data_IF_534523230201
#
_entry.id   IF_534523230201
#
_cell.length_a   1.000
_cell.length_b   1.000
_cell.length_c   1.000
_cell.angle_alpha   90.00
_cell.angle_beta   90.00
_cell.angle_gamma   90.00
#
_symmetry.space_group_name_H-M   'P 1'
#
loop_
_entity.id
_entity.type
_entity.pdbx_description
1 polymer ?
#
# COMPACT_ATOMS: atom_id res chain seq x y z
N UNK A 1 48.08 -17.24 -13.84
CA UNK A 1 47.68 -16.29 -13.67
C UNK A 1 46.73 -15.02 -14.46
N UNK A 2 45.89 -15.86 -15.77
CA UNK A 2 45.21 -15.82 -16.00
C UNK A 2 43.70 -15.93 -15.94
N UNK A 3 43.81 -17.14 -14.73
CA UNK A 3 42.44 -17.64 -13.98
C UNK A 3 42.12 -16.75 -12.88
N UNK A 4 42.62 -16.00 -11.91
CA UNK A 4 42.38 -14.89 -11.27
C UNK A 4 41.13 -13.47 -11.50
N UNK A 5 41.12 -12.88 -12.87
CA UNK A 5 40.66 -12.03 -12.97
C UNK A 5 39.04 -12.82 -14.07
N UNK A 6 38.87 -14.15 -13.83
CA UNK A 6 37.46 -15.03 -14.18
C UNK A 6 36.98 -14.67 -13.15
N UNK A 7 37.22 -15.24 -11.77
CA UNK A 7 36.14 -15.51 -11.16
C UNK A 7 36.10 -13.94 -10.52
N UNK A 8 36.41 -12.38 -10.57
CA UNK A 8 36.01 -11.81 -10.54
C UNK A 8 34.57 -10.77 -11.02
N UNK A 9 34.74 -11.24 -12.63
CA UNK A 9 34.06 -10.82 -13.64
C UNK A 9 32.61 -11.78 -13.08
N UNK A 10 32.35 -12.75 -12.71
CA UNK A 10 31.55 -13.83 -12.78
C UNK A 10 30.92 -12.75 -11.57
N UNK A 11 31.59 -12.75 -10.32
CA UNK A 11 30.79 -12.16 -9.25
C UNK A 11 30.74 -10.98 -9.26
N UNK A 12 31.20 -10.23 -9.87
CA UNK A 12 30.20 -8.73 -9.92
C UNK A 12 29.07 -8.62 -11.04
N UNK A 13 28.98 -9.88 -11.91
CA UNK A 13 27.71 -10.31 -12.25
C UNK A 13 26.22 -10.57 -11.80
N UNK A 14 26.65 -11.46 -10.74
CA UNK A 14 25.84 -12.13 -9.43
C UNK A 14 25.92 -11.06 -8.61
N UNK A 15 26.25 -10.30 -7.92
CA UNK A 15 25.80 -9.14 -7.11
C UNK A 15 25.27 -8.01 -7.68
N UNK A 16 24.93 -7.78 -9.47
CA UNK A 16 24.22 -7.05 -10.02
C UNK A 16 22.75 -7.40 -10.55
N UNK A 17 22.71 -8.71 -10.96
CA UNK A 17 21.30 -9.99 -10.85
C UNK A 17 20.40 -9.71 -9.90
N UNK A 18 21.40 -9.68 -7.98
CA UNK A 18 20.82 -9.71 -7.38
C UNK A 18 19.90 -8.35 -7.08
N UNK A 19 20.56 -6.99 -7.21
CA UNK A 19 19.71 -6.02 -7.13
C UNK A 19 18.12 -5.72 -7.68
N UNK A 20 18.37 -6.22 -8.62
CA UNK A 20 16.82 -6.32 -9.72
C UNK A 20 15.41 -6.50 -8.50
N UNK A 21 15.82 -7.47 -7.57
CA UNK A 21 14.80 -8.09 -6.91
C UNK A 21 13.49 -7.39 -5.76
N UNK A 22 14.76 -6.19 -5.31
CA UNK A 22 14.21 -5.92 -3.97
C UNK A 22 13.03 -4.46 -4.97
N UNK A 23 12.62 -4.27 -6.01
CA UNK A 23 11.65 -3.51 -6.11
C UNK A 23 10.18 -3.95 -6.58
N UNK A 24 10.04 -5.23 -6.26
CA UNK A 24 9.01 -6.05 -6.40
C UNK A 24 7.84 -5.78 -5.43
N UNK A 25 7.94 -5.13 -4.28
CA UNK A 25 7.00 -4.77 -3.21
C UNK A 25 5.97 -3.50 -3.39
N UNK A 26 4.75 -3.96 -3.10
CA UNK A 26 3.80 -2.44 -3.01
C UNK A 26 4.41 -1.87 -1.76
N UNK A 27 4.48 0.07 -1.85
CA UNK A 27 5.04 0.42 -1.34
C UNK A 27 3.97 1.47 -1.34
N UNK A 28 3.31 2.21 -0.09
CA UNK A 28 2.41 3.39 -0.27
C UNK A 28 2.83 4.51 -0.01
N UNK A 29 3.14 5.26 -1.20
CA UNK A 29 3.58 6.29 -1.64
C UNK A 29 2.86 7.55 -1.35
N UNK A 30 1.43 7.64 -0.99
CA UNK A 30 0.56 8.86 -0.39
C UNK A 30 -1.11 8.15 -0.29
N UNK A 31 -1.44 9.20 0.22
CA UNK A 31 -2.73 8.62 0.68
C UNK A 31 -3.80 9.57 0.98
N UNK A 32 -4.96 9.53 0.94
CA UNK A 32 -5.98 10.62 0.99
C UNK A 32 -7.63 9.69 2.23
N UNK A 33 -7.44 10.09 3.02
CA UNK A 33 -6.83 10.88 3.88
C UNK A 33 -5.04 10.93 4.70
N UNK A 34 -4.90 11.84 4.82
CA UNK A 34 -3.12 11.58 4.87
C UNK A 34 -3.11 11.26 6.38
N UNK A 35 -1.70 10.62 6.93
CA UNK A 35 -1.22 10.00 8.09
C UNK A 35 -1.57 11.11 9.02
N UNK A 36 -2.14 10.83 10.22
CA UNK A 36 -2.37 12.08 11.34
C UNK A 36 -3.58 13.52 10.65
N UNK A 37 -3.92 12.91 9.41
CA UNK A 37 -4.97 14.17 8.74
C UNK A 37 -6.06 14.56 9.29
N UNK A 38 -6.63 15.40 9.03
CA UNK A 38 -8.11 15.80 9.02
C UNK A 38 -8.65 16.05 8.04
N UNK A 39 -9.53 15.19 8.32
CA UNK A 39 -10.73 15.68 6.90
C UNK A 39 -12.68 15.71 7.62
N UNK A 40 -12.74 16.25 6.39
CA UNK A 40 -14.61 16.59 7.05
C UNK A 40 -15.61 15.56 6.65
N UNK A 41 -16.38 15.21 7.42
CA UNK A 41 -17.34 14.01 6.77
C UNK A 41 -18.37 14.82 6.92
N UNK A 42 -20.09 13.94 6.67
CA UNK A 42 -19.82 12.43 6.98
C UNK A 42 -19.19 11.40 5.48
N UNK A 43 -19.36 12.19 4.23
CA UNK A 43 -18.60 11.77 3.28
C UNK A 43 -17.20 11.52 2.76
N UNK A 44 -16.26 10.52 3.32
CA UNK A 44 -14.69 10.39 3.30
C UNK A 44 -14.49 9.66 2.07
N UNK A 45 -13.82 10.19 1.04
CA UNK A 45 -12.99 9.87 0.14
C UNK A 45 -11.86 8.94 0.55
N UNK A 46 -11.51 7.41 0.22
CA UNK A 46 -10.26 6.95 0.35
C UNK A 46 -9.61 6.88 -0.77
N UNK A 47 -8.24 7.25 -0.40
CA UNK A 47 -7.19 6.77 -1.57
C UNK A 47 -6.08 6.32 -1.42
N UNK A 48 -5.69 5.00 -1.82
CA UNK A 48 -4.12 5.10 -1.65
C UNK A 48 -3.69 4.62 -3.18
N UNK A 49 -2.03 5.41 -3.33
CA UNK A 49 -1.12 4.92 -3.61
C UNK A 49 -0.31 4.85 -3.72
N UNK A 50 0.07 3.42 -4.94
CA UNK A 50 1.83 2.78 -4.34
C UNK A 50 2.75 3.02 -5.73
N UNK A 51 3.58 2.77 -5.25
CA UNK A 51 4.64 2.22 -6.23
C UNK A 51 4.58 1.47 -7.49
N UNK A 52 3.75 0.45 -7.54
CA UNK A 52 3.81 -0.67 -8.19
C UNK A 52 2.09 -0.87 -8.35
N UNK A 53 2.07 -1.68 -8.88
CA UNK A 53 0.62 -2.16 -9.69
C UNK A 53 0.00 -3.32 -8.04
N UNK A 54 -1.08 -2.99 -7.94
CA UNK A 54 -1.25 -3.91 -6.87
C UNK A 54 -2.64 -4.45 -7.29
N UNK A 55 -3.38 -5.79 -6.79
CA UNK A 55 -4.33 -6.45 -7.21
C UNK A 55 -5.66 -5.70 -6.21
N UNK A 56 -6.80 -5.21 -7.71
CA UNK A 56 -8.24 -3.93 -7.15
C UNK A 56 -9.33 -5.32 -6.54
N UNK A 57 -8.87 -6.54 -6.90
CA UNK A 57 -9.96 -7.35 -6.76
C UNK A 57 -9.28 -8.63 -5.10
N UNK A 58 -8.01 -8.09 -4.62
CA UNK A 58 -7.40 -9.39 -3.92
C UNK A 58 -6.91 -8.92 -2.73
N UNK A 59 -6.60 -7.19 -3.00
CA UNK A 59 -6.39 -5.96 -2.00
C UNK A 59 -8.14 -6.07 -0.96
N UNK A 60 -7.35 -5.45 0.08
CA UNK A 60 -8.23 -4.92 1.16
C UNK A 60 -8.51 -3.77 2.28
N UNK A 61 -9.32 -3.05 1.83
CA UNK A 61 -9.33 -1.72 3.03
C UNK A 61 -10.06 -2.18 4.24
N UNK A 62 -10.12 -1.58 5.43
CA UNK A 62 -11.27 -1.52 6.53
C UNK A 62 -10.64 -0.23 7.61
N UNK A 63 -12.02 0.01 8.45
CA UNK A 63 -11.37 1.20 9.27
C UNK A 63 -11.46 0.72 10.54
N UNK A 64 -11.07 0.90 11.69
CA UNK A 64 -10.88 0.79 12.69
C UNK A 64 -11.34 2.13 13.44
N UNK A 65 -13.14 2.04 14.07
CA UNK A 65 -13.93 2.78 14.44
C UNK A 65 -13.15 3.21 15.76
N UNK A 66 -13.53 4.61 16.17
CA UNK A 66 -13.74 4.80 17.69
C UNK A 66 -14.19 4.03 18.88
N UNK A 67 -14.93 3.25 18.57
CA UNK A 67 -15.27 2.17 19.68
C UNK A 67 -14.31 1.07 19.54
N UNK A 68 -13.30 1.13 18.23
CA UNK A 68 -12.16 -0.38 18.26
C UNK A 68 -13.00 -1.36 17.62
N UNK A 69 -14.69 -1.01 16.71
CA UNK A 69 -14.76 -2.34 15.84
C UNK A 69 -14.22 -1.90 14.88
N UNK A 70 -13.95 -3.27 13.55
CA UNK A 70 -13.50 -2.79 12.39
C UNK A 70 -14.55 -3.02 11.37
N UNK A 71 -14.66 -2.09 10.59
CA UNK A 71 -15.82 -1.79 9.82
C UNK A 71 -15.00 -2.00 7.99
N UNK A 72 -15.09 -3.53 7.15
CA UNK A 72 -14.60 -3.50 6.45
C UNK A 72 -15.65 -2.41 5.13
N UNK A 73 -14.42 -2.01 4.34
CA UNK A 73 -14.82 -1.23 3.08
C UNK A 73 -14.82 -1.83 1.92
N UNK A 74 -15.75 -1.59 0.67
CA UNK A 74 -15.82 -1.91 -0.38
C UNK A 74 -15.03 -1.16 -1.27
N UNK A 75 -13.82 -2.21 -2.30
CA UNK A 75 -12.47 -1.55 -3.41
C UNK A 75 -13.64 -0.74 -3.94
N UNK A 76 -13.46 0.50 -4.54
CA UNK A 76 -14.13 1.18 -6.03
C UNK A 76 -13.46 0.35 -6.54
N UNK A 77 -14.16 0.58 -8.25
CA UNK A 77 -13.46 -0.12 -9.24
C UNK A 77 -12.10 0.80 -9.35
N UNK A 78 -11.41 -0.29 -9.86
CA UNK A 78 -9.59 0.26 -10.01
C UNK A 78 -9.88 1.55 -11.19
N UNK A 79 -9.39 2.79 -11.32
CA UNK A 79 -8.71 3.49 -11.89
C UNK A 79 -7.82 2.98 -12.79
N UNK A 80 -6.75 3.21 -12.39
CA UNK A 80 -5.68 3.25 -12.07
C UNK A 80 -4.94 2.10 -11.60
N UNK A 81 -3.81 1.09 -11.83
CA UNK A 81 -4.03 -0.05 -11.43
C UNK A 81 -2.41 -0.06 -10.59
N UNK A 82 -1.87 1.27 -9.84
CA UNK A 82 -1.31 1.30 -8.65
C UNK A 82 -2.00 1.69 -7.44
N UNK A 83 -3.98 2.22 -7.68
CA UNK A 83 -4.69 2.53 -6.55
C UNK A 83 -5.29 1.60 -6.20
N UNK A 84 -5.39 2.05 -5.02
CA UNK A 84 -7.05 1.12 -4.04
C UNK A 84 -7.99 2.73 -3.52
N UNK A 85 -9.07 2.38 -3.74
CA UNK A 85 -10.15 3.27 -3.55
C UNK A 85 -11.02 3.53 -2.94
N UNK A 86 -11.80 4.09 -2.06
CA UNK A 86 -13.19 3.45 -1.60
C UNK A 86 -13.62 4.98 -0.69
N UNK A 87 -15.33 5.13 -0.48
CA UNK A 87 -15.97 5.51 0.24
C UNK A 87 -16.49 5.12 2.16
N UNK A 88 -16.50 6.55 2.61
CA UNK A 88 -16.96 6.00 3.90
C UNK A 88 -17.64 6.99 4.09
N UNK A 89 -18.80 6.23 5.07
CA UNK A 89 -19.38 7.22 5.71
C UNK A 89 -18.83 7.40 6.81
N UNK A 90 -18.65 8.25 7.86
CA UNK A 90 -18.45 8.47 9.17
C UNK A 90 -18.54 9.55 9.76
N UNK A 91 -18.67 9.38 11.30
CA UNK A 91 -19.25 10.48 11.65
C UNK A 91 -17.83 10.66 12.88
N UNK A 92 -17.96 12.35 13.31
CA UNK A 92 -16.70 13.01 13.68
C UNK A 92 -15.85 11.89 14.77
N UNK A 93 -15.10 11.94 14.77
CA UNK A 93 -13.72 10.81 15.91
C UNK A 93 -12.66 10.71 14.86
N UNK A 94 -11.70 9.62 15.88
CA UNK A 94 -10.57 9.37 15.46
C UNK A 94 -10.81 7.75 14.80
N UNK A 95 -10.17 7.92 13.91
CA UNK A 95 -9.94 6.69 13.03
C UNK A 95 -9.11 5.85 12.85
N UNK A 96 -8.46 4.39 12.45
CA UNK A 96 -7.47 4.05 11.74
C UNK A 96 -7.94 3.44 10.49
N UNK A 97 -7.14 3.80 9.08
CA UNK A 97 -7.52 2.72 7.82
C UNK A 97 -6.75 1.97 7.96
N UNK A 98 -6.77 0.56 7.96
CA UNK A 98 -5.86 -0.79 7.41
C UNK A 98 -6.02 -1.30 6.29
N UNK A 99 -5.03 -1.31 5.22
CA UNK A 99 -5.03 -1.66 4.06
C UNK A 99 -3.78 -3.12 3.84
N UNK A 100 -4.68 -3.57 3.49
CA UNK A 100 -3.72 -4.94 2.73
C UNK A 100 -3.75 -4.91 1.04
N UNK A 101 -1.96 -4.70 1.06
CA UNK A 101 -2.35 -5.01 -1.13
C UNK A 101 -1.24 -6.15 -1.39
N UNK A 102 -1.89 -6.43 -2.05
CA UNK A 102 -1.57 -7.64 -2.98
C UNK A 102 -0.76 -7.06 -4.41
N UNK A 103 0.29 -7.56 -4.50
CA UNK A 103 1.41 -6.86 -5.27
C UNK A 103 1.58 -8.06 -6.36
N UNK A 104 1.94 -8.07 -7.52
CA UNK A 104 1.92 -8.47 -9.12
C UNK A 104 2.77 -9.43 -8.84
N UNK A 105 3.77 -9.63 -7.68
CA UNK A 105 4.75 -10.54 -7.56
C UNK A 105 4.50 -11.62 -6.69
N UNK A 106 2.74 -11.42 -6.10
CA UNK A 106 2.41 -12.43 -5.51
C UNK A 106 2.71 -11.88 -3.79
N UNK A 107 3.40 -10.75 -2.93
CA UNK A 107 3.40 -10.12 -2.25
C UNK A 107 2.78 -9.85 -1.64
N UNK A 108 2.00 -9.85 -0.26
CA UNK A 108 1.66 -9.19 0.43
C UNK A 108 1.88 -8.11 1.47
N UNK A 109 1.69 -6.68 1.45
CA UNK A 109 1.72 -5.81 2.05
C UNK A 109 0.95 -5.24 2.63
N UNK A 110 0.99 -4.74 4.09
CA UNK A 110 0.03 -4.07 5.03
C UNK A 110 0.52 -3.07 5.94
N UNK A 111 -0.62 -1.86 5.90
CA UNK A 111 -0.45 -0.72 6.96
C UNK A 111 -1.55 -0.21 7.37
N UNK A 112 -1.04 1.06 7.97
CA UNK A 112 -2.27 1.86 8.51
C UNK A 112 -2.36 3.47 8.53
N UNK A 113 -3.40 3.82 8.13
CA UNK A 113 -3.54 5.36 8.47
C UNK A 113 -4.34 6.01 9.27
N UNK A 114 -3.75 6.24 10.48
CA UNK A 114 -4.54 7.31 11.55
C UNK A 114 -5.02 8.57 11.10
N UNK A 115 -6.31 8.59 11.07
CA UNK A 115 -6.40 10.24 11.16
C UNK A 115 -7.99 10.52 11.78
N UNK A 116 -8.32 12.14 11.47
CA UNK A 116 -9.37 12.17 12.36
C UNK A 116 -10.48 13.08 11.49
N UNK A 117 -11.65 12.55 11.93
CA UNK A 117 -12.86 13.13 10.86
C UNK A 117 -13.69 14.12 11.68
N UNK A 118 -13.93 15.47 11.41
CA UNK A 118 -14.58 16.71 11.84
C UNK A 118 -16.23 16.82 11.38
#
# INVERSE_FOLDING_TARGET
>A
MKKTSFGAAILAVCLFASCHLAFAHAVLISSTPKIHGTVHGPAIDIDLKYNSRVDGTRSSLSVVLPSGAVQPLSLSKQETPNELAAHAQLAPGKYTLRWQALAVDGHITRGEVPFTVE
#
